data_IF_732877250722
#
_entry.id   IF_732877250722
#
_cell.length_a   1.000
_cell.length_b   1.000
_cell.length_c   1.000
_cell.angle_alpha   90.00
_cell.angle_beta   90.00
_cell.angle_gamma   90.00
#
_symmetry.space_group_name_H-M   'P 1'
#
loop_
_entity.id
_entity.type
_entity.pdbx_description
1 polymer ?
#
# COMPACT_ATOMS: atom_id res chain seq x y z
N UNK A 1 21.80 24.36 -0.58
CA UNK A 1 20.94 23.73 0.22
C UNK A 1 20.57 22.25 -0.44
N UNK A 2 21.20 21.22 0.59
CA UNK A 2 20.90 20.08 0.10
C UNK A 2 19.87 19.07 -0.02
N UNK A 3 19.71 18.78 -1.02
CA UNK A 3 18.20 18.43 -1.39
C UNK A 3 18.26 17.27 -0.47
N UNK A 4 17.40 16.85 0.81
CA UNK A 4 16.90 15.74 1.48
C UNK A 4 16.14 14.74 1.18
N UNK A 5 15.35 14.95 0.01
CA UNK A 5 14.89 14.16 -0.48
C UNK A 5 15.04 13.22 -1.92
N UNK A 6 15.81 12.47 -2.38
CA UNK A 6 15.64 11.76 -3.45
C UNK A 6 15.42 10.15 -3.19
N UNK A 7 14.07 9.70 -2.90
CA UNK A 7 13.50 8.80 -2.99
C UNK A 7 12.98 8.40 -4.62
N UNK A 8 13.52 8.10 -5.28
CA UNK A 8 12.91 7.42 -6.93
C UNK A 8 13.04 5.85 -6.38
N UNK A 9 11.84 5.46 -5.87
CA UNK A 9 11.36 4.46 -5.78
C UNK A 9 10.65 4.30 -7.08
N UNK A 10 10.29 3.01 -7.98
CA UNK A 10 9.66 3.14 -8.89
C UNK A 10 8.48 2.43 -8.01
N UNK A 11 7.36 3.27 -8.37
CA UNK A 11 5.55 2.70 -7.56
C UNK A 11 4.97 2.46 -8.99
N UNK A 12 5.06 1.97 -9.79
CA UNK A 12 4.20 2.06 -11.10
C UNK A 12 2.69 1.23 -10.97
N UNK A 13 2.30 0.00 -9.99
CA UNK A 13 1.49 -0.32 -9.44
C UNK A 13 0.77 1.15 -8.51
N UNK A 14 1.48 1.64 -7.39
CA UNK A 14 0.82 2.42 -6.51
C UNK A 14 0.30 3.92 -7.32
N UNK A 15 1.44 4.44 -8.47
CA UNK A 15 1.22 5.61 -8.96
C UNK A 15 -0.32 5.21 -9.89
N UNK A 16 -0.94 4.10 -10.53
CA UNK A 16 -2.19 3.80 -10.75
C UNK A 16 -3.52 3.96 -10.62
N UNK A 17 -2.98 3.34 -8.62
CA UNK A 17 -4.44 3.80 -7.66
C UNK A 17 -4.26 5.77 -7.30
N UNK A 18 -2.79 6.04 -7.16
CA UNK A 18 -2.66 7.77 -7.17
C UNK A 18 -3.08 8.17 -7.99
N UNK A 19 -3.09 7.65 -9.28
CA UNK A 19 -3.49 8.71 -10.48
C UNK A 19 -5.28 8.53 -10.55
N UNK A 20 -5.44 7.73 -10.42
CA UNK A 20 -6.90 7.57 -10.40
C UNK A 20 -7.75 8.26 -9.51
N UNK A 21 -7.30 8.51 -7.98
CA UNK A 21 -6.84 9.60 -7.06
C UNK A 21 -7.21 10.54 -7.04
N UNK A 22 -5.96 10.87 -7.55
CA UNK A 22 -5.67 12.49 -8.32
C UNK A 22 -6.69 12.77 -9.22
N UNK A 23 -6.93 11.44 -10.16
CA UNK A 23 -7.78 12.42 -11.58
C UNK A 23 -9.45 12.00 -10.68
N UNK A 24 -9.63 11.32 -9.94
CA UNK A 24 -11.08 12.17 -9.35
C UNK A 24 -11.01 13.14 -8.70
N UNK A 25 -9.69 14.09 -7.97
CA UNK A 25 -9.95 15.40 -7.57
C UNK A 25 -9.61 16.22 -8.60
N UNK A 26 -8.92 15.85 -9.56
CA UNK A 26 -8.83 16.19 -10.90
C UNK A 26 -9.67 16.35 -11.33
N UNK A 27 -10.82 15.68 -11.73
CA UNK A 27 -12.10 15.45 -12.08
C UNK A 27 -13.02 16.50 -10.85
N UNK A 28 -13.16 16.21 -9.95
CA UNK A 28 -14.04 17.15 -8.86
C UNK A 28 -13.45 18.62 -9.27
N UNK A 29 -12.57 18.81 -9.29
CA UNK A 29 -11.60 20.26 -9.81
C UNK A 29 -12.24 20.51 -10.99
N UNK A 30 -12.27 19.72 -12.01
CA UNK A 30 -12.99 20.54 -12.76
C UNK A 30 -14.44 20.20 -13.09
N UNK A 31 -14.98 19.47 -12.15
CA UNK A 31 -16.86 19.74 -12.33
C UNK A 31 -17.03 20.66 -11.59
N UNK A 32 -16.22 21.76 -10.91
CA UNK A 32 -15.91 23.05 -10.18
C UNK A 32 -16.25 23.95 -10.87
N UNK A 33 -15.45 23.93 -12.47
CA UNK A 33 -15.29 25.50 -13.38
C UNK A 33 -16.76 26.42 -13.26
N UNK A 34 -17.87 25.67 -12.65
CA UNK A 34 -19.29 26.15 -12.61
C UNK A 34 -19.58 26.81 -11.40
N UNK A 35 -18.61 26.92 -10.75
CA UNK A 35 -18.66 28.10 -9.09
C UNK A 35 -18.30 27.24 -8.27
N UNK A 36 -17.18 27.46 -7.55
CA UNK A 36 -16.59 26.77 -6.19
C UNK A 36 -17.42 27.03 -5.50
N UNK A 37 -17.60 25.74 -4.60
CA UNK A 37 -18.13 26.29 -3.32
C UNK A 37 -16.43 26.11 -2.31
N UNK A 38 -16.53 27.03 -1.46
CA UNK A 38 -14.88 27.36 -1.26
C UNK A 38 -15.28 26.51 -0.13
N UNK A 39 -16.17 25.52 0.36
CA UNK A 39 -16.68 24.78 1.60
C UNK A 39 -16.04 23.74 1.15
N UNK A 40 -16.41 23.12 -0.43
CA UNK A 40 -15.42 21.79 -1.41
C UNK A 40 -14.60 21.97 -0.95
N UNK A 41 -13.50 22.87 -1.25
CA UNK A 41 -12.02 23.13 -1.46
C UNK A 41 -11.61 22.67 -0.36
N UNK A 42 -12.03 23.67 0.92
CA UNK A 42 -11.62 23.81 2.16
C UNK A 42 -11.89 22.30 2.85
N UNK A 43 -12.97 21.46 2.48
CA UNK A 43 -13.45 20.10 2.76
C UNK A 43 -12.19 18.95 2.25
N UNK A 44 -11.38 19.54 0.95
CA UNK A 44 -10.75 18.86 0.68
C UNK A 44 -9.11 19.53 0.70
N UNK A 45 -8.96 20.21 1.07
CA UNK A 45 -7.84 20.85 1.56
C UNK A 45 -7.49 20.23 3.18
N UNK A 46 -9.03 19.53 4.28
CA UNK A 46 -8.75 19.05 5.65
C UNK A 46 -8.73 17.93 5.33
N UNK A 47 -9.13 16.92 4.44
CA UNK A 47 -9.28 15.89 4.55
C UNK A 47 -7.76 15.48 3.57
N UNK A 48 -6.87 15.70 2.93
CA UNK A 48 -5.24 16.04 2.60
C UNK A 48 -4.44 16.19 3.83
N UNK A 49 -5.19 17.21 4.67
CA UNK A 49 -3.88 17.36 5.96
C UNK A 49 -4.13 17.02 6.60
N UNK A 50 -5.11 15.95 6.75
CA UNK A 50 -5.25 15.02 7.91
C UNK A 50 -4.80 13.50 7.57
N UNK A 51 -4.66 13.42 6.49
CA UNK A 51 -4.67 11.74 5.62
C UNK A 51 -3.45 11.19 6.59
N UNK A 52 -2.76 11.94 6.73
CA UNK A 52 -1.62 11.42 7.24
C UNK A 52 -1.37 10.63 8.60
N UNK A 53 -2.63 11.03 9.17
CA UNK A 53 -3.35 10.47 10.67
C UNK A 53 -3.36 9.00 10.79
N UNK A 54 -3.46 8.64 9.86
CA UNK A 54 -3.40 7.19 9.49
C UNK A 54 -2.55 6.33 9.49
N UNK A 55 -1.91 6.96 9.18
CA UNK A 55 -0.45 6.13 9.46
C UNK A 55 -0.05 4.95 10.12
N UNK A 56 -0.48 5.49 11.44
CA UNK A 56 0.13 4.33 12.36
C UNK A 56 -0.68 2.93 12.61
N UNK A 57 -2.25 3.02 12.35
CA UNK A 57 -3.29 2.31 11.78
C UNK A 57 -2.85 1.22 10.58
N UNK A 58 -2.58 2.04 9.48
CA UNK A 58 -2.02 1.06 8.52
C UNK A 58 -0.72 0.77 8.59
N UNK A 59 0.63 1.39 9.04
CA UNK A 59 1.79 0.28 9.70
C UNK A 59 1.40 -0.61 10.54
N UNK A 60 0.37 -0.51 11.54
CA UNK A 60 0.11 -1.64 12.17
C UNK A 60 -0.17 -2.76 11.52
N UNK A 61 -1.72 -2.71 10.28
CA UNK A 61 -2.47 -3.33 9.48
C UNK A 61 -1.05 -4.04 8.58
N UNK A 62 -0.35 -3.66 7.93
CA UNK A 62 0.54 -4.04 7.39
C UNK A 62 1.83 -4.84 8.20
N UNK A 63 1.95 -4.46 9.55
CA UNK A 63 2.99 -5.50 9.92
C UNK A 63 2.08 -6.66 10.79
N UNK A 64 0.92 -6.90 10.68
CA UNK A 64 0.05 -7.69 11.51
C UNK A 64 -0.55 -9.29 10.36
N UNK A 65 -0.13 -8.53 9.53
CA UNK A 65 0.49 -9.76 7.82
C UNK A 65 1.03 -10.56 8.54
N UNK A 66 1.95 -10.33 9.44
CA UNK A 66 3.14 -11.53 9.42
C UNK A 66 3.46 -11.32 11.03
N UNK A 67 1.95 -11.72 11.54
CA UNK A 67 1.77 -12.17 12.88
C UNK A 67 2.16 -13.57 12.80
N UNK A 68 2.73 -14.54 14.19
CA UNK A 68 2.86 -15.48 13.52
C UNK A 68 5.00 -16.01 13.11
N UNK A 69 5.33 -14.74 12.27
CA UNK A 69 6.63 -15.01 11.70
C UNK A 69 7.25 -14.19 12.84
N UNK A 70 8.07 -15.65 13.46
CA UNK A 70 9.46 -14.99 14.59
C UNK A 70 10.29 -14.33 14.36
N UNK A 71 10.71 -14.36 13.37
CA UNK A 71 11.74 -12.49 13.30
C UNK A 71 11.65 -11.98 11.88
N UNK A 72 11.04 -10.81 12.18
CA UNK A 72 10.23 -10.20 11.37
C UNK A 72 11.30 -9.22 10.70
N UNK A 73 12.46 -9.77 11.26
CA UNK A 73 13.64 -8.66 10.65
C UNK A 73 14.54 -9.49 9.50
N UNK A 74 13.92 -10.90 9.37
CA UNK A 74 14.55 -11.77 8.13
C UNK A 74 13.66 -11.83 6.78
N UNK A 75 13.88 -11.48 5.80
CA UNK A 75 13.11 -10.92 4.88
C UNK A 75 12.49 -12.70 4.22
N UNK A 76 13.47 -13.65 4.17
CA UNK A 76 12.89 -14.45 4.01
C UNK A 76 12.39 -15.48 4.92
N UNK A 77 11.82 -15.38 6.28
CA UNK A 77 11.44 -15.36 6.97
C UNK A 77 9.28 -15.26 6.25
N UNK A 78 9.62 -13.52 6.39
CA UNK A 78 8.29 -12.93 5.76
C UNK A 78 8.10 -13.18 4.33
N UNK A 79 8.89 -13.71 3.24
CA UNK A 79 8.55 -14.27 2.24
C UNK A 79 8.11 -15.50 2.06
N UNK A 80 8.54 -16.52 2.80
CA UNK A 80 7.85 -18.13 2.62
C UNK A 80 6.25 -18.30 3.48
N UNK A 81 6.36 -16.87 4.11
CA UNK A 81 4.62 -16.95 4.36
C UNK A 81 3.48 -16.61 3.54
N UNK A 82 4.44 -16.17 2.60
CA UNK A 82 3.38 -15.08 1.25
C UNK A 82 3.73 -16.05 0.16
N UNK A 83 4.66 -17.11 -0.15
CA UNK A 83 4.71 -17.74 -1.18
C UNK A 83 3.64 -19.03 -1.30
N UNK A 84 3.27 -19.18 -2.70
CA UNK A 84 2.04 -20.21 -2.73
C UNK A 84 2.10 -21.31 -1.93
N UNK A 85 1.89 -22.04 -1.10
CA UNK A 85 1.52 -23.35 -0.41
C UNK A 85 0.64 -24.17 -0.79
N UNK A 86 0.56 -24.78 -1.70
CA UNK A 86 -0.82 -25.48 -2.39
C UNK A 86 -0.75 -26.92 -1.29
N UNK A 87 -2.13 -26.94 -0.45
CA UNK A 87 -2.70 -27.97 0.19
C UNK A 87 -3.89 -28.67 -0.50
N UNK A 88 -4.13 -30.09 -0.22
CA UNK A 88 -5.41 -30.82 -0.62
C UNK A 88 -5.79 -30.73 0.41
N UNK A 89 -7.37 -29.81 0.11
CA UNK A 89 -8.25 -29.75 1.08
C UNK A 89 -9.37 -30.95 0.70
N UNK A 90 -9.83 -31.71 2.17
CA UNK A 90 -10.62 -32.79 1.80
C UNK A 90 -12.08 -31.83 1.87
N UNK A 91 -12.66 -32.33 0.43
CA UNK A 91 -13.96 -32.27 0.40
C UNK A 91 -15.18 -32.60 1.75
N UNK A 92 -15.84 -31.08 1.38
CA UNK A 92 -17.06 -30.60 2.47
C UNK A 92 -18.19 -31.28 2.27
N UNK A 93 -18.45 -32.15 1.29
CA UNK A 93 -19.39 -33.34 1.11
C UNK A 93 -19.07 -34.79 0.34
N UNK A 94 -20.28 -35.70 0.51
CA UNK A 94 -19.98 -36.51 -0.04
C UNK A 94 -19.61 -37.02 -1.72
N UNK A 95 -20.05 -35.82 -2.27
CA UNK A 95 -20.31 -35.88 -3.72
C UNK A 95 -19.20 -34.61 -4.69
N UNK A 96 -18.10 -34.21 -3.36
CA UNK A 96 -17.44 -33.16 -3.75
C UNK A 96 -16.34 -33.54 -3.97
N UNK A 97 -15.04 -33.55 -4.85
CA UNK A 97 -13.48 -33.79 -5.50
C UNK A 97 -12.79 -33.04 -3.88
N UNK A 98 -11.72 -33.57 -3.86
CA UNK A 98 -10.70 -32.37 -2.87
C UNK A 98 -10.04 -31.48 -3.95
N UNK A 99 -9.97 -30.62 -3.22
CA UNK A 99 -9.68 -29.48 -4.07
C UNK A 99 -8.28 -28.87 -3.61
N UNK A 100 -7.37 -28.40 -4.97
CA UNK A 100 -5.90 -27.84 -3.92
C UNK A 100 -5.75 -26.49 -4.04
N UNK A 101 -5.87 -26.09 -2.98
CA UNK A 101 -5.96 -24.92 -2.66
C UNK A 101 -4.31 -24.06 -1.96
N UNK A 102 -4.55 -23.08 -1.81
CA UNK A 102 -3.03 -21.82 -2.33
C UNK A 102 -3.78 -21.26 -0.71
N UNK A 103 -3.26 -21.81 0.41
CA UNK A 103 -3.58 -21.49 1.95
C UNK A 103 -2.95 -20.30 2.08
N UNK A 104 -1.77 -19.80 1.33
CA UNK A 104 -1.47 -18.44 1.52
C UNK A 104 -1.35 -17.16 0.44
N UNK A 105 -2.52 -17.51 -0.40
CA UNK A 105 -2.96 -16.66 -1.57
C UNK A 105 -3.83 -15.50 -0.71
N UNK A 106 -4.97 -15.72 0.34
CA UNK A 106 -5.60 -14.57 1.01
C UNK A 106 -4.23 -13.99 1.52
N UNK A 107 -3.65 -14.29 2.48
CA UNK A 107 -2.38 -13.36 3.34
C UNK A 107 -1.54 -12.65 1.99
N UNK A 108 -1.56 -13.63 1.13
CA UNK A 108 -0.43 -12.54 0.06
C UNK A 108 -1.21 -11.26 -0.79
N UNK A 109 -2.72 -11.46 -1.03
CA UNK A 109 -3.39 -10.27 -0.84
C UNK A 109 -3.49 -9.09 -0.14
N UNK A 110 -3.98 -9.71 1.03
CA UNK A 110 -4.18 -8.76 2.28
C UNK A 110 -2.61 -8.00 2.37
N UNK A 111 -1.69 -8.71 1.94
CA UNK A 111 -0.20 -7.84 1.93
C UNK A 111 0.04 -6.80 1.26
N UNK A 112 -0.83 -7.55 -0.45
CA UNK A 112 -0.52 -6.13 -1.45
C UNK A 112 -1.70 -5.01 -0.99
N UNK A 113 -2.77 -5.10 -0.55
CA UNK A 113 -3.50 -4.04 -0.33
C UNK A 113 -3.03 -3.59 0.81
N UNK A 114 -2.51 -3.86 1.63
CA UNK A 114 -2.10 -3.33 3.16
C UNK A 114 -0.94 -2.47 3.04
N UNK A 115 0.18 -3.04 2.02
CA UNK A 115 1.66 -2.30 1.48
C UNK A 115 0.94 -0.99 0.49
N UNK A 116 -0.11 -0.91 0.05
CA UNK A 116 -0.76 -0.17 -1.16
C UNK A 116 -1.37 0.84 -0.47
N UNK A 117 -2.18 0.63 0.43
CA UNK A 117 -2.86 1.69 1.52
C UNK A 117 -1.82 2.44 1.79
N UNK A 118 -0.92 1.61 3.09
CA UNK A 118 0.29 2.46 3.94
C UNK A 118 1.22 3.37 2.20
N UNK A 119 1.55 2.56 1.36
CA UNK A 119 2.58 3.74 0.43
C UNK A 119 1.95 4.67 -0.06
N UNK A 120 0.43 4.79 0.08
CA UNK A 120 -0.62 5.67 -0.66
C UNK A 120 -0.54 6.88 0.56
N UNK A 121 -0.58 6.37 1.70
CA UNK A 121 -1.11 7.46 2.54
C UNK A 121 0.54 7.94 3.17
N UNK A 122 1.62 7.38 2.98
CA UNK A 122 2.81 7.81 3.48
C UNK A 122 3.35 8.91 2.11
N UNK A 123 3.02 8.56 1.09
CA UNK A 123 3.25 9.63 0.02
C UNK A 123 2.54 11.08 -0.08
N UNK A 124 0.97 10.73 0.23
CA UNK A 124 0.27 12.05 0.66
C UNK A 124 0.94 12.74 1.86
N UNK A 125 1.32 12.22 3.20
CA UNK A 125 1.82 12.59 4.33
C UNK A 125 3.09 13.44 4.01
N UNK A 126 4.13 12.74 3.03
CA UNK A 126 5.17 13.25 3.10
C UNK A 126 5.13 14.61 1.72
N UNK A 127 4.40 14.82 1.51
CA UNK A 127 3.90 16.26 0.41
C UNK A 127 3.16 17.04 1.25
N UNK A 128 2.91 16.80 2.40
CA UNK A 128 1.72 17.51 3.79
C UNK A 128 2.62 18.24 4.49
N UNK A 129 3.00 19.87 4.79
CA UNK A 129 3.35 20.31 5.36
C UNK A 129 2.97 20.29 6.89
N UNK A 130 1.63 20.01 7.03
CA UNK A 130 1.39 19.83 8.67
C UNK A 130 1.69 18.29 9.08
N UNK A 131 2.24 17.69 8.07
CA UNK A 131 2.78 16.05 8.66
C UNK A 131 4.29 16.68 9.29
N UNK A 132 4.90 17.27 8.76
CA UNK A 132 5.98 17.82 9.10
C UNK A 132 6.12 18.57 10.32
N UNK A 133 4.89 19.36 10.62
CA UNK A 133 5.03 20.15 12.02
C UNK A 133 4.23 19.60 12.70
N UNK A 134 3.54 18.10 12.50
CA UNK A 134 2.98 17.40 13.60
C UNK A 134 3.89 16.89 14.41
N UNK A 135 4.25 17.26 15.66
CA UNK A 135 5.39 16.95 16.92
C UNK A 135 4.66 15.43 17.05
N UNK A 136 3.58 14.97 17.12
CA UNK A 136 3.45 13.63 17.44
C UNK A 136 4.04 12.59 16.43
N UNK A 137 4.13 13.06 15.28
CA UNK A 137 5.30 12.41 14.24
C UNK A 137 6.62 12.55 14.27
N UNK A 138 7.83 11.85 15.10
CA UNK A 138 8.92 12.54 15.08
C UNK A 138 9.62 12.46 13.43
N UNK A 139 11.09 12.40 13.51
CA UNK A 139 11.88 12.32 12.60
C UNK A 139 12.63 10.86 12.57
N UNK A 140 12.46 10.27 13.70
CA UNK A 140 12.75 9.20 13.41
C UNK A 140 11.28 8.15 13.03
N UNK A 141 10.29 8.53 13.52
CA UNK A 141 9.20 7.57 12.96
C UNK A 141 8.93 7.96 11.20
N UNK A 142 9.13 9.15 10.68
CA UNK A 142 9.04 9.51 9.13
C UNK A 142 10.27 8.27 8.68
N UNK A 143 11.39 8.29 9.42
CA UNK A 143 12.59 7.92 8.93
C UNK A 143 11.87 6.31 9.03
N UNK A 144 11.11 5.82 9.65
CA UNK A 144 11.23 4.35 10.40
C UNK A 144 9.98 3.85 8.58
N UNK A 145 8.93 5.02 9.24
CA UNK A 145 7.97 4.70 7.62
C UNK A 145 9.18 4.50 6.43
N UNK A 146 9.75 5.35 5.86
CA UNK A 146 10.51 5.32 4.74
C UNK A 146 10.96 3.91 4.39
N UNK A 147 11.94 3.01 5.69
CA UNK A 147 12.62 2.54 5.40
C UNK A 147 11.68 1.20 5.53
N UNK A 148 10.73 1.01 6.11
CA UNK A 148 9.74 -0.28 6.14
C UNK A 148 8.67 -0.06 4.65
N UNK A 149 8.38 0.65 4.30
CA UNK A 149 7.84 1.02 2.40
C UNK A 149 8.66 0.48 1.64
N UNK A 150 10.43 0.86 1.97
CA UNK A 150 11.40 0.39 1.05
C UNK A 150 11.49 -1.13 1.15
N UNK A 151 11.44 -1.60 2.11
CA UNK A 151 11.66 -3.28 2.66
C UNK A 151 10.73 -3.94 2.00
N UNK A 152 9.17 -3.64 2.38
CA UNK A 152 8.19 -4.02 2.22
C UNK A 152 7.77 -4.37 0.55
N UNK A 153 8.36 -3.18 -0.46
CA UNK A 153 8.17 -2.90 -1.24
C UNK A 153 9.21 -4.40 -2.57
N UNK A 154 10.64 -4.11 -1.54
CA UNK A 154 11.35 -5.09 -2.31
C UNK A 154 11.39 -6.39 -2.04
N UNK A 155 10.08 -6.54 -0.24
CA UNK A 155 9.58 -7.85 0.05
C UNK A 155 8.56 -8.27 -1.99
N UNK A 156 8.03 -7.58 -1.86
CA UNK A 156 6.33 -7.53 -3.13
C UNK A 156 7.37 -8.04 -4.24
N UNK A 157 8.45 -7.27 -4.78
CA UNK A 157 8.56 -7.39 -6.22
C UNK A 157 9.72 -9.02 -6.17
N UNK A 158 10.12 -9.14 -4.78
CA UNK A 158 10.58 -10.65 -4.69
C UNK A 158 9.55 -11.52 -4.79
N UNK A 159 8.46 -11.30 -4.26
CA UNK A 159 6.89 -12.42 -4.30
C UNK A 159 6.69 -12.58 -5.45
N UNK A 160 6.57 -11.39 -6.52
CA UNK A 160 6.02 -11.24 -7.52
C UNK A 160 6.81 -12.32 -8.46
N UNK A 161 7.86 -12.05 -8.72
CA UNK A 161 9.34 -12.57 -9.37
C UNK A 161 8.82 -13.87 -8.90
N UNK A 162 8.79 -14.45 -8.14
CA UNK A 162 8.81 -15.82 -7.67
C UNK A 162 7.67 -16.49 -7.82
N UNK A 163 7.05 -15.86 -8.05
CA UNK A 163 5.26 -16.56 -7.78
C UNK A 163 5.12 -16.41 -10.11
N UNK A 164 5.88 -15.58 -10.46
CA UNK A 164 5.33 -15.36 -11.74
C UNK A 164 4.04 -14.50 -11.78
N UNK A 165 3.44 -13.71 -11.01
CA UNK A 165 2.51 -13.00 -11.08
C UNK A 165 2.99 -11.57 -11.70
N UNK A 166 2.91 -11.72 -13.18
CA UNK A 166 2.85 -10.16 -13.55
C UNK A 166 1.82 -9.33 -13.66
N UNK A 167 2.00 -8.53 -13.34
CA UNK A 167 1.32 -7.65 -12.56
C UNK A 167 0.87 -6.67 -14.16
N UNK A 168 -0.09 -7.21 -15.17
CA UNK A 168 -0.43 -6.48 -16.06
C UNK A 168 -0.51 -5.00 -16.39
N UNK A 169 0.86 -4.50 -16.49
CA UNK A 169 0.32 -2.59 -15.96
C UNK A 169 -0.33 -2.11 -17.38
N UNK A 170 -0.44 -2.86 -18.42
CA UNK A 170 -1.44 -2.46 -19.50
C UNK A 170 -2.41 -2.76 -19.73
N UNK A 171 -2.96 -3.08 -18.96
CA UNK A 171 -4.62 -3.06 -18.43
C UNK A 171 -5.17 -1.91 -17.96
N UNK A 172 -4.12 -1.31 -16.98
CA UNK A 172 -5.00 -0.17 -16.77
C UNK A 172 -4.09 1.39 -17.18
N UNK A 173 -3.51 1.36 -18.17
CA UNK A 173 -3.35 2.22 -18.97
C UNK A 173 -3.89 2.75 -20.04
N UNK A 174 -5.63 1.79 -20.62
CA UNK A 174 -6.07 2.34 -21.63
C UNK A 174 -7.96 2.70 -21.34
N UNK A 175 -7.87 3.34 -20.09
CA UNK A 175 -9.15 3.49 -19.57
C UNK A 175 -9.54 4.57 -18.51
#
# INVERSE_FOLDING_TARGET
PKKKFGLLIDYRGILAELDTTIQKYQDLASRTQGGYDINDIAGLYNQMSTEYKRLPQLYKQLWAIFDGVKNKADPEAMRRVLLPNIEERAPAGANEQSELVDVNLKRREDFYQALTAFATCLKVALQSVTFFEDKSFTDEDRHHYKETLKAMTSLRQTIQRDTGERIDYDEYAEK
#
